data_IF_873184355461
#
_entry.id   IF_873184355461
#
_cell.length_a   1.000
_cell.length_b   1.000
_cell.length_c   1.000
_cell.angle_alpha   90.00
_cell.angle_beta   90.00
_cell.angle_gamma   90.00
#
_symmetry.space_group_name_H-M   'P 1'
#
loop_
_entity.id
_entity.type
_entity.pdbx_description
1 polymer ?
#
# COMPACT_ATOMS: atom_id res chain seq x y z
N UNK A 1 -7.85 0.12 15.52
CA UNK A 1 -7.19 0.15 13.83
C UNK A 1 -7.73 -0.89 13.25
N UNK A 2 -7.46 -2.11 13.05
CA UNK A 2 -7.78 -3.24 12.66
C UNK A 2 -9.41 -4.01 12.27
N UNK A 3 -9.28 -4.07 14.09
CA UNK A 3 -10.79 -5.06 14.17
C UNK A 3 -11.76 -3.90 14.07
N UNK A 4 -12.86 -4.25 13.31
CA UNK A 4 -14.18 -3.39 13.22
C UNK A 4 -14.81 -3.89 14.65
N UNK A 5 -15.54 -2.72 15.12
CA UNK A 5 -16.08 -2.68 16.65
C UNK A 5 -17.51 -3.56 16.70
N UNK A 6 -17.50 -4.46 17.33
CA UNK A 6 -18.10 -5.59 17.58
C UNK A 6 -18.37 -6.83 16.79
N UNK A 7 -16.68 -7.15 16.18
CA UNK A 7 -16.41 -8.17 15.58
C UNK A 7 -15.77 -8.92 15.86
N UNK A 8 -15.95 -9.47 17.40
CA UNK A 8 -14.60 -10.32 17.66
C UNK A 8 -15.40 -11.60 17.40
N UNK A 9 -16.81 -12.01 17.65
CA UNK A 9 -17.26 -13.15 17.41
C UNK A 9 -16.81 -14.00 16.50
N UNK A 10 -16.46 -13.66 15.54
CA UNK A 10 -15.67 -14.31 14.16
C UNK A 10 -14.56 -15.43 14.48
N UNK A 11 -13.86 -15.07 15.76
CA UNK A 11 -12.77 -15.32 16.02
C UNK A 11 -13.22 -16.13 17.02
N UNK A 12 -12.08 -17.56 17.37
CA UNK A 12 -12.47 -18.40 17.95
C UNK A 12 -11.81 -17.89 19.14
N UNK A 13 -10.57 -17.16 19.11
CA UNK A 13 -9.60 -16.79 20.01
C UNK A 13 -9.59 -15.86 20.40
N UNK A 14 -9.48 -15.15 21.90
CA UNK A 14 -10.03 -13.98 22.40
C UNK A 14 -8.89 -13.23 21.70
N UNK A 15 -9.67 -12.46 20.98
CA UNK A 15 -8.99 -10.79 20.80
C UNK A 15 -8.54 -9.87 21.77
N UNK A 16 -7.48 -9.73 21.35
CA UNK A 16 -6.82 -8.80 21.71
C UNK A 16 -6.04 -7.40 21.39
N UNK A 17 -6.39 -6.25 21.59
CA UNK A 17 -6.11 -5.06 20.85
C UNK A 17 -5.11 -4.29 21.41
N UNK A 18 -4.20 -3.48 20.90
CA UNK A 18 -3.17 -2.16 21.08
C UNK A 18 -4.23 -1.21 20.57
N UNK A 19 -4.58 0.07 21.80
CA UNK A 19 -5.35 0.75 21.74
C UNK A 19 -4.62 2.48 21.71
N UNK A 20 -3.37 1.93 21.30
CA UNK A 20 -2.61 3.05 21.15
C UNK A 20 -1.98 3.11 19.93
N UNK A 21 -1.39 1.77 19.57
CA UNK A 21 -0.62 1.64 18.09
C UNK A 21 -1.45 0.90 17.08
N UNK A 22 -1.22 0.86 15.65
CA UNK A 22 -1.99 0.26 14.66
C UNK A 22 -1.50 -1.23 14.63
N UNK A 23 -2.02 -2.34 14.69
CA UNK A 23 -1.81 -3.53 14.33
C UNK A 23 -0.09 -4.06 14.08
N UNK A 24 0.71 -3.25 13.49
CA UNK A 24 1.64 -3.37 13.22
C UNK A 24 2.43 -2.70 13.39
N UNK A 25 3.91 -2.63 13.71
CA UNK A 25 4.84 -1.74 14.34
C UNK A 25 5.56 -1.68 12.83
N UNK A 26 6.00 -0.64 12.00
CA UNK A 26 6.84 -0.62 10.64
C UNK A 26 8.48 -0.27 10.73
N UNK A 27 8.95 -0.78 10.62
CA UNK A 27 10.46 -0.49 10.55
C UNK A 27 11.37 -1.04 9.07
N UNK A 28 11.47 0.31 8.27
CA UNK A 28 12.49 -0.33 6.78
C UNK A 28 14.03 -0.53 7.08
N UNK A 29 13.87 -1.75 6.37
CA UNK A 29 14.99 -2.84 6.09
C UNK A 29 16.04 -2.37 6.80
N UNK A 30 16.59 -1.48 5.63
CA UNK A 30 17.55 -1.00 6.67
C UNK A 30 18.03 -0.15 7.50
N UNK A 31 17.21 0.40 8.84
CA UNK A 31 17.38 0.31 9.88
C UNK A 31 17.39 -0.74 10.78
N UNK A 32 16.87 -1.52 9.76
CA UNK A 32 16.73 -3.04 10.71
C UNK A 32 18.21 -3.74 10.72
N UNK A 33 18.83 -3.33 9.41
CA UNK A 33 19.99 -4.21 8.98
C UNK A 33 21.15 -3.02 9.44
N UNK A 34 20.68 -2.36 10.19
CA UNK A 34 22.42 -1.59 10.80
C UNK A 34 23.21 -0.72 9.62
N UNK A 35 22.73 -0.68 8.73
CA UNK A 35 23.18 -0.52 7.53
C UNK A 35 23.86 1.07 7.49
N UNK A 36 24.52 1.37 7.98
CA UNK A 36 25.42 3.15 7.96
C UNK A 36 24.83 3.68 7.06
N UNK A 37 24.30 3.12 5.92
CA UNK A 37 24.12 3.80 4.62
C UNK A 37 22.39 3.94 4.51
N UNK A 38 21.66 4.14 5.36
CA UNK A 38 20.53 5.02 5.33
C UNK A 38 21.21 6.25 5.63
N UNK A 39 21.79 6.76 4.58
CA UNK A 39 21.48 8.49 4.38
C UNK A 39 20.57 9.18 4.14
N UNK A 40 19.84 9.99 4.75
CA UNK A 40 18.89 10.58 4.75
C UNK A 40 19.46 11.24 4.22
N UNK A 41 20.14 10.98 2.37
CA UNK A 41 20.42 12.06 1.44
C UNK A 41 19.10 12.11 1.31
N UNK A 42 19.04 13.79 0.78
CA UNK A 42 18.10 14.59 0.01
C UNK A 42 17.83 14.07 -0.91
N UNK A 43 17.38 12.89 -1.23
CA UNK A 43 16.84 12.56 -2.53
C UNK A 43 16.04 13.24 -3.07
N UNK A 44 16.54 13.69 -4.46
CA UNK A 44 15.61 14.97 -5.28
C UNK A 44 14.19 13.89 -5.54
N UNK A 45 12.85 14.67 -4.93
CA UNK A 45 11.83 14.29 -5.20
C UNK A 45 11.30 14.03 -6.33
N UNK A 46 11.28 13.06 -6.81
CA UNK A 46 10.67 12.69 -8.62
C UNK A 46 9.43 12.44 -8.60
N UNK A 47 8.88 13.24 -9.45
CA UNK A 47 7.65 12.92 -10.13
C UNK A 47 7.43 12.78 -11.43
N UNK A 48 7.40 11.41 -11.85
CA UNK A 48 7.43 10.75 -13.06
C UNK A 48 6.21 11.58 -14.17
N UNK A 49 5.08 11.80 -13.40
CA UNK A 49 4.12 12.59 -13.74
C UNK A 49 4.32 14.08 -14.49
N UNK A 50 5.26 14.78 -14.09
CA UNK A 50 5.20 16.32 -14.58
C UNK A 50 6.50 15.78 -15.58
N UNK A 51 7.26 14.82 -15.59
CA UNK A 51 8.19 15.07 -16.87
C UNK A 51 7.81 13.95 -17.38
N UNK A 52 6.91 12.71 -17.17
CA UNK A 52 6.04 11.87 -18.81
C UNK A 52 4.94 12.72 -19.45
N UNK A 53 3.77 14.03 -18.60
CA UNK A 53 2.85 14.52 -18.84
C UNK A 53 1.41 13.51 -18.94
N UNK A 54 1.76 12.48 -18.00
CA UNK A 54 0.74 11.32 -17.72
C UNK A 54 1.36 10.86 -16.00
N UNK A 55 0.00 10.37 -15.42
CA UNK A 55 0.34 9.74 -13.95
C UNK A 55 0.62 8.54 -14.85
N UNK A 56 1.82 7.68 -13.85
CA UNK A 56 2.15 6.39 -13.57
C UNK A 56 1.46 5.79 -12.43
N UNK A 57 1.36 4.08 -12.18
CA UNK A 57 0.57 3.55 -11.21
C UNK A 57 0.56 3.05 -11.29
N UNK A 58 1.58 2.13 -9.96
CA UNK A 58 1.89 1.18 -9.55
C UNK A 58 0.93 0.06 -8.79
N UNK A 59 0.75 -1.01 -9.00
CA UNK A 59 0.84 -2.61 -8.16
C UNK A 59 1.84 -3.60 -8.05
N UNK A 60 2.12 -3.94 -6.43
CA UNK A 60 3.21 -4.83 -6.46
C UNK A 60 2.89 -5.99 -5.64
N UNK A 61 0.84 -5.90 -5.94
CA UNK A 61 0.53 -6.77 -4.59
C UNK A 61 0.66 -8.60 -5.05
N UNK A 62 1.11 -9.40 -4.07
CA UNK A 62 0.95 -10.97 -5.36
C UNK A 62 -0.43 -11.21 -5.92
N UNK A 63 -0.38 -11.49 -7.06
CA UNK A 63 -1.41 -12.19 -8.47
C UNK A 63 -2.11 -12.16 -7.42
N UNK A 64 -2.63 -13.35 -6.51
CA UNK A 64 -3.82 -13.47 -6.41
C UNK A 64 -4.40 -12.95 -5.47
N UNK A 65 -3.95 -11.47 -5.01
CA UNK A 65 -4.68 -10.38 -3.97
C UNK A 65 -5.72 -9.83 -5.66
N UNK A 66 -5.02 -10.11 -7.11
CA UNK A 66 -5.72 -9.05 -8.07
C UNK A 66 -6.69 -9.67 -8.79
N UNK A 67 -7.88 -9.65 -8.20
CA UNK A 67 -8.96 -10.21 -8.46
C UNK A 67 -9.57 -9.47 -10.08
N UNK A 68 -10.56 -10.23 -10.79
CA UNK A 68 -10.96 -9.66 -12.23
C UNK A 68 -11.91 -8.02 -11.64
N UNK A 69 -12.87 -8.50 -10.45
CA UNK A 69 -13.69 -7.03 -10.17
C UNK A 69 -12.41 -6.28 -10.03
N UNK A 70 -11.62 -6.24 -9.32
CA UNK A 70 -10.80 -4.82 -8.70
C UNK A 70 -10.05 -4.47 -10.18
N UNK A 71 -9.36 -5.16 -10.90
CA UNK A 71 -8.89 -4.83 -12.39
C UNK A 71 -9.94 -4.04 -13.00
N UNK A 72 -11.08 -4.51 -13.30
CA UNK A 72 -12.25 -3.91 -13.70
C UNK A 72 -12.44 -2.26 -13.00
N UNK A 73 -12.37 -2.23 -12.12
CA UNK A 73 -12.29 -0.85 -11.39
C UNK A 73 -11.81 0.00 -11.71
N UNK A 74 -10.17 -0.49 -11.86
CA UNK A 74 -9.14 0.33 -12.31
C UNK A 74 -9.17 0.41 -13.82
N UNK A 75 -9.66 -0.55 -14.50
CA UNK A 75 -9.84 -0.31 -16.19
C UNK A 75 -11.06 0.92 -16.08
N UNK A 76 -12.42 0.63 -15.57
CA UNK A 76 -13.55 1.83 -15.80
C UNK A 76 -12.58 3.44 -15.24
N UNK A 77 -11.40 3.45 -14.46
CA UNK A 77 -11.16 4.70 -14.04
C UNK A 77 -10.29 5.11 -15.38
N UNK A 78 -8.76 4.22 -15.77
CA UNK A 78 -8.41 4.27 -17.34
C UNK A 78 -9.07 4.50 -18.17
N UNK A 79 -10.09 4.21 -18.60
CA UNK A 79 -11.09 4.79 -19.20
C UNK A 79 -11.49 6.14 -19.23
N UNK A 80 -11.22 7.10 -18.41
CA UNK A 80 -11.21 8.46 -18.00
C UNK A 80 -9.94 9.39 -18.47
N UNK A 81 -9.08 8.62 -18.73
CA UNK A 81 -7.69 9.07 -18.44
C UNK A 81 -7.17 8.56 -19.64
N UNK A 82 -6.22 9.28 -20.33
CA UNK A 82 -6.61 9.52 -21.91
C UNK A 82 -4.84 8.98 -21.96
N UNK A 83 -3.64 9.28 -21.35
CA UNK A 83 -2.66 8.84 -21.10
C UNK A 83 -2.19 8.67 -19.84
N UNK A 84 -1.39 6.90 -19.45
CA UNK A 84 -0.96 6.73 -18.15
C UNK A 84 -0.32 5.67 -18.14
N UNK A 85 0.16 4.88 -17.60
CA UNK A 85 1.31 4.14 -17.16
C UNK A 85 0.57 3.36 -16.30
N UNK A 86 0.98 1.91 -16.42
CA UNK A 86 0.04 1.06 -15.51
C UNK A 86 1.28 0.15 -15.02
N UNK A 87 2.01 -0.61 -13.97
CA UNK A 87 3.12 -1.04 -13.85
C UNK A 87 2.59 -1.90 -12.90
N UNK A 88 2.46 -3.26 -13.02
CA UNK A 88 2.54 -4.60 -12.45
C UNK A 88 3.80 -5.24 -12.08
N UNK A 89 4.44 -4.95 -11.19
CA UNK A 89 5.48 -5.86 -10.73
C UNK A 89 4.73 -7.12 -9.88
N UNK A 90 5.48 -8.36 -10.33
CA UNK A 90 4.98 -9.66 -9.59
C UNK A 90 6.04 -10.58 -10.51
N UNK A 91 5.46 -11.73 -9.17
CA UNK A 91 6.68 -12.53 -8.99
C UNK A 91 6.23 -13.37 -10.42
N UNK A 92 5.24 -13.65 -10.85
CA UNK A 92 4.69 -14.36 -11.60
C UNK A 92 5.43 -13.82 -13.26
N UNK A 93 5.20 -12.32 -13.33
CA UNK A 93 5.86 -12.23 -14.62
C UNK A 93 7.95 -12.47 -14.89
N UNK A 94 7.82 -12.38 -13.63
CA UNK A 94 9.80 -13.67 -13.54
C UNK A 94 9.99 -15.01 -14.51
N UNK A 95 8.50 -15.52 -15.46
CA UNK A 95 8.69 -16.36 -16.41
C UNK A 95 8.06 -15.88 -17.45
N UNK A 96 8.58 -16.05 -18.67
CA UNK A 96 7.68 -15.90 -20.35
C UNK A 96 6.33 -15.99 -19.98
N UNK A 97 6.14 -17.76 -19.53
CA UNK A 97 4.77 -18.14 -19.66
C UNK A 97 3.53 -17.64 -18.60
N UNK A 98 4.33 -17.02 -17.57
CA UNK A 98 3.42 -15.73 -16.32
C UNK A 98 3.43 -15.01 -17.03
N UNK A 99 4.01 -14.44 -17.71
CA UNK A 99 4.38 -12.61 -18.18
C UNK A 99 3.00 -12.72 -19.33
N UNK A 100 2.71 -13.74 -20.18
CA UNK A 100 1.55 -14.73 -21.02
C UNK A 100 0.42 -14.58 -20.57
N UNK A 101 0.47 -15.10 -19.32
CA UNK A 101 -0.80 -15.44 -18.69
C UNK A 101 -1.32 -14.16 -18.37
N UNK A 102 -0.72 -13.44 -17.68
CA UNK A 102 -1.22 -11.83 -17.07
C UNK A 102 -1.66 -10.93 -18.34
N UNK A 103 -0.67 -10.69 -19.26
CA UNK A 103 -0.89 -10.28 -20.53
C UNK A 103 -2.01 -11.16 -21.19
N UNK A 104 -2.68 -11.93 -21.54
CA UNK A 104 -3.77 -12.35 -22.01
C UNK A 104 -5.31 -12.36 -20.88
N UNK A 105 -4.82 -12.26 -18.94
CA UNK A 105 -6.04 -11.91 -18.50
C UNK A 105 -6.07 -10.49 -18.66
N UNK A 106 -4.97 -9.87 -18.97
CA UNK A 106 -5.24 -8.00 -18.69
C UNK A 106 -6.06 -7.55 -20.32
N UNK A 107 -5.85 -8.22 -21.55
CA UNK A 107 -6.42 -8.17 -22.70
C UNK A 107 -7.59 -8.68 -22.87
N UNK A 108 -8.02 -10.03 -21.95
CA UNK A 108 -9.42 -9.94 -21.96
C UNK A 108 -10.62 -8.93 -20.92
N UNK A 109 -9.79 -8.25 -20.19
CA UNK A 109 -10.45 -7.48 -19.07
C UNK A 109 -10.49 -6.01 -20.18
N UNK A 110 -9.62 -6.12 -21.16
CA UNK A 110 -10.02 -4.59 -21.91
C UNK A 110 -8.79 -3.90 -21.70
N UNK A 111 -7.76 -4.55 -21.09
CA UNK A 111 -6.36 -3.08 -20.89
C UNK A 111 -5.61 -3.31 -22.08
N UNK A 112 -5.04 -1.28 -22.30
CA UNK A 112 -4.24 -1.40 -23.35
C UNK A 112 -2.91 -2.03 -22.74
N UNK A 113 -2.36 -3.08 -24.05
CA UNK A 113 -1.20 -3.51 -23.37
C UNK A 113 0.39 -2.13 -23.53
N UNK A 114 -0.19 -1.69 -24.19
CA UNK A 114 0.53 -0.45 -24.49
C UNK A 114 1.16 0.06 -23.57
N UNK A 115 -0.04 0.37 -22.97
CA UNK A 115 0.08 1.14 -21.41
C UNK A 115 0.56 0.50 -20.09
N UNK A 116 0.24 -0.71 -20.47
CA UNK A 116 1.08 -1.35 -19.11
C UNK A 116 2.02 -2.55 -18.93
N UNK A 117 2.74 -1.99 -18.10
CA UNK A 117 4.49 -2.60 -18.37
C UNK A 117 3.87 -4.10 -17.11
N UNK A 118 5.04 -4.83 -17.29
CA UNK A 118 4.70 -6.11 -16.58
C UNK A 118 6.03 -6.43 -16.25
N UNK A 119 6.47 -6.30 -14.81
CA UNK A 119 7.79 -5.93 -14.25
C UNK A 119 8.23 -7.64 -13.33
N UNK A 120 9.27 -8.25 -13.61
CA UNK A 120 9.55 -9.37 -12.99
C UNK A 120 9.62 -8.74 -11.57
N UNK A 121 9.65 -9.50 -10.61
CA UNK A 121 10.11 -9.79 -9.21
C UNK A 121 11.74 -8.93 -8.94
N UNK A 122 12.05 -8.19 -8.41
CA UNK A 122 13.34 -7.74 -8.05
C UNK A 122 13.97 -7.01 -7.21
N UNK A 123 15.35 -7.66 -6.47
CA UNK A 123 15.63 -7.41 -5.14
C UNK A 123 16.04 -5.96 -4.96
N UNK A 124 15.88 -5.36 -6.59
CA UNK A 124 15.88 -4.08 -6.42
C UNK A 124 14.67 -3.00 -6.51
N UNK A 125 13.46 -3.81 -5.87
CA UNK A 125 12.33 -3.47 -6.02
C UNK A 125 11.60 -1.93 -5.45
N UNK A 126 12.80 -1.34 -4.95
CA UNK A 126 12.74 0.24 -4.14
C UNK A 126 13.03 1.18 -5.46
N UNK A 127 13.69 1.49 -6.19
CA UNK A 127 13.69 2.01 -7.61
C UNK A 127 12.62 1.84 -8.35
N UNK A 128 11.75 0.96 -8.55
CA UNK A 128 10.29 0.74 -9.11
C UNK A 128 9.62 1.72 -8.16
N UNK A 129 9.47 2.07 -6.33
CA UNK A 129 8.65 3.32 -6.33
C UNK A 129 8.67 4.27 -7.05
N UNK A 130 10.10 4.91 -7.22
CA UNK A 130 10.45 6.08 -7.71
C UNK A 130 9.93 6.14 -9.32
N UNK A 131 9.57 5.43 -9.88
CA UNK A 131 8.86 5.20 -11.10
C UNK A 131 7.78 6.06 -11.33
N UNK A 132 7.07 5.80 -10.19
CA UNK A 132 5.66 6.09 -10.02
C UNK A 132 5.13 7.16 -9.11
N UNK A 133 3.46 7.06 -9.82
CA UNK A 133 3.31 8.54 -8.92
C UNK A 133 2.23 8.38 -7.98
N UNK A 134 1.80 6.71 -8.36
CA UNK A 134 0.44 6.84 -7.12
C UNK A 134 0.68 5.30 -7.21
N UNK A 135 0.23 4.29 -5.82
CA UNK A 135 0.15 2.76 -5.70
C UNK A 135 -1.23 2.31 -5.60
N UNK A 136 -1.43 1.39 -6.73
CA UNK A 136 -3.30 1.03 -6.16
C UNK A 136 -2.77 -0.61 -4.53
N UNK A 137 -3.23 -0.39 -4.07
CA UNK A 137 -3.40 -1.14 -2.79
C UNK A 137 -5.21 -2.72 -3.29
N UNK A 138 -4.74 -3.72 -3.08
CA UNK A 138 -5.55 -4.55 -3.54
C UNK A 138 -6.96 -4.71 -2.66
N UNK A 139 -8.36 -5.47 -2.79
CA UNK A 139 -9.13 -6.06 -1.80
C UNK A 139 -9.66 -7.20 -2.24
N UNK A 140 -10.46 -7.89 -1.30
CA UNK A 140 -10.21 -7.54 -0.01
C UNK A 140 -8.93 -7.94 0.80
N UNK A 141 -7.87 -8.31 0.58
CA UNK A 141 -6.76 -8.55 0.63
C UNK A 141 -5.58 -7.43 0.78
N UNK A 142 -5.56 -5.96 0.92
CA UNK A 142 -4.46 -5.49 0.94
C UNK A 142 -3.28 -5.32 1.23
N UNK A 143 -2.02 -5.02 1.10
CA UNK A 143 -1.14 -4.47 1.04
C UNK A 143 -0.54 -4.60 2.62
N UNK A 144 0.47 -5.25 3.21
CA UNK A 144 0.90 -5.03 4.55
C UNK A 144 2.13 -3.84 4.42
N UNK A 145 3.73 -4.99 4.43
CA UNK A 145 4.58 -4.46 4.35
C UNK A 145 5.00 -3.48 2.81
N UNK A 146 4.37 -3.88 1.89
CA UNK A 146 4.55 -2.98 0.37
C UNK A 146 4.05 -2.06 0.62
N UNK A 147 2.68 -2.15 1.17
CA UNK A 147 2.56 -0.37 1.40
C UNK A 147 2.83 0.54 2.44
N UNK A 148 3.53 -0.36 3.13
CA UNK A 148 4.67 0.60 4.07
C UNK A 148 5.63 1.09 3.69
N UNK A 149 6.12 0.12 2.71
CA UNK A 149 7.32 0.25 1.76
C UNK A 149 7.41 1.81 0.58
N UNK A 150 5.87 1.84 0.33
CA UNK A 150 5.55 2.52 -0.74
C UNK A 150 5.32 3.89 -0.06
N UNK A 151 4.86 4.06 1.08
CA UNK A 151 4.55 5.39 2.05
C UNK A 151 5.81 5.64 2.35
N UNK A 152 6.58 4.94 2.58
CA UNK A 152 8.19 4.92 3.17
C UNK A 152 9.02 5.51 1.82
N UNK A 153 8.78 5.16 0.81
CA UNK A 153 9.30 5.64 -0.65
C UNK A 153 8.33 7.04 -1.06
N UNK A 154 7.46 7.64 -0.20
CA UNK A 154 6.99 8.91 -1.00
C UNK A 154 5.42 8.32 -1.68
N UNK A 155 5.25 7.27 -1.87
CA UNK A 155 4.26 7.09 -2.88
C UNK A 155 3.54 7.09 -2.39
N UNK A 156 2.22 7.88 -2.26
CA UNK A 156 0.60 7.53 -1.90
C UNK A 156 0.23 6.47 -2.30
N UNK A 157 -0.36 5.69 -1.67
CA UNK A 157 -0.93 4.41 -1.46
C UNK A 157 -2.70 4.66 -1.52
N UNK A 158 -3.51 3.84 -2.78
CA UNK A 158 -4.91 3.98 -2.59
C UNK A 158 -5.56 2.42 -2.17
N UNK A 159 -5.85 2.88 -1.12
CA UNK A 159 -6.87 1.27 -0.27
C UNK A 159 -8.25 1.53 -0.18
N UNK A 160 -9.56 -0.07 -0.39
CA UNK A 160 -10.53 0.22 0.04
C UNK A 160 -10.77 -0.70 1.12
N UNK A 161 -11.06 0.21 2.62
CA UNK A 161 -11.29 -0.30 3.97
C UNK A 161 -12.71 -1.33 3.61
N UNK A 162 -12.43 -3.03 3.77
CA UNK A 162 -13.62 -3.58 4.05
C UNK A 162 -13.99 -3.47 5.63
N UNK A 163 -14.64 -4.87 5.52
CA UNK A 163 -15.54 -5.17 6.93
C UNK A 163 -15.19 -5.96 7.91
N UNK A 164 -13.98 -6.87 7.53
CA UNK A 164 -13.37 -7.50 8.23
C UNK A 164 -12.01 -7.39 8.33
N UNK A 165 -11.09 -7.33 9.67
CA UNK A 165 -9.69 -7.38 9.88
C UNK A 165 -8.44 -7.30 9.03
N UNK A 166 -8.67 -8.53 7.57
CA UNK A 166 -7.54 -8.44 6.76
C UNK A 166 -7.83 -7.09 5.72
N UNK A 167 -9.35 -7.24 5.69
CA UNK A 167 -9.87 -5.93 4.62
C UNK A 167 -9.45 -4.50 4.67
N UNK A 168 -9.15 -4.44 6.10
CA UNK A 168 -8.75 -2.55 6.96
C UNK A 168 -7.26 -2.94 7.32
N UNK A 169 -6.32 -3.52 6.77
CA UNK A 169 -4.89 -3.21 6.94
C UNK A 169 -4.48 -2.27 6.21
N UNK A 170 -4.85 -2.16 4.97
CA UNK A 170 -4.38 -1.60 4.44
C UNK A 170 -4.98 0.55 5.18
N UNK A 171 -6.25 0.41 5.55
CA UNK A 171 -6.96 1.42 5.86
C UNK A 171 -6.50 1.66 7.12
N UNK A 172 -5.56 0.65 8.09
CA UNK A 172 -4.65 1.53 9.64
C UNK A 172 -3.77 1.37 9.60
N UNK A 173 -2.67 1.40 8.19
CA UNK A 173 -1.79 1.67 7.78
C UNK A 173 -1.77 3.22 7.24
N UNK A 174 -2.87 3.13 6.45
CA UNK A 174 -3.20 4.81 6.01
C UNK A 174 -3.08 5.94 7.25
N UNK A 175 -4.13 5.20 8.14
CA UNK A 175 -4.72 6.27 9.62
C UNK A 175 -3.58 6.50 9.88
N UNK A 176 -2.58 5.50 10.10
CA UNK A 176 -1.48 5.72 11.49
C UNK A 176 -0.93 6.53 10.83
N UNK A 177 -0.42 6.52 9.43
CA UNK A 177 0.23 7.60 8.88
C UNK A 177 -0.08 8.82 7.98
N UNK A 178 -1.19 9.26 8.96
CA UNK A 178 -1.72 10.27 9.08
C UNK A 178 -2.13 10.55 7.07
N UNK A 179 -3.12 9.99 6.64
CA UNK A 179 -3.29 9.83 4.79
C UNK A 179 -4.61 9.16 5.04
N UNK A 180 -5.58 9.75 5.84
CA UNK A 180 -6.86 9.07 5.57
C UNK A 180 -7.72 9.17 4.36
N UNK A 181 -7.24 10.44 3.55
CA UNK A 181 -7.76 11.22 2.63
C UNK A 181 -7.56 10.03 1.31
N UNK A 182 -6.56 9.25 1.22
CA UNK A 182 -6.66 7.84 0.44
C UNK A 182 -7.78 6.64 1.00
N UNK A 183 -8.25 6.73 1.68
CA UNK A 183 -8.99 5.59 2.30
C UNK A 183 -10.08 5.66 2.05
N UNK A 184 -10.41 4.84 0.83
CA UNK A 184 -11.53 4.58 0.13
C UNK A 184 -12.85 4.02 0.91
N UNK A 185 -14.05 4.22 1.18
CA UNK A 185 -15.04 3.37 1.81
C UNK A 185 -15.67 2.37 0.91
N UNK A 186 -15.71 2.76 -0.59
CA UNK A 186 -16.76 2.39 -1.83
C UNK A 186 -16.02 2.23 -2.96
N UNK A 187 -16.09 1.18 -3.77
CA UNK A 187 -15.56 0.76 -5.03
C UNK A 187 -15.75 2.36 -5.69
N UNK A 188 -16.84 2.73 -5.78
CA UNK A 188 -16.60 4.24 -6.66
C UNK A 188 -16.13 5.25 -5.94
N UNK A 189 -16.03 5.41 -4.58
CA UNK A 189 -14.96 6.45 -4.10
C UNK A 189 -13.61 5.65 -4.08
N UNK A 190 -13.02 4.71 -4.14
CA UNK A 190 -11.55 4.20 -4.69
C UNK A 190 -11.45 5.21 -6.02
N UNK A 191 -12.26 4.98 -6.92
CA UNK A 191 -12.34 5.32 -8.31
C UNK A 191 -12.10 7.31 -8.57
N UNK A 192 -12.92 7.74 -7.38
CA UNK A 192 -13.10 8.86 -7.29
C UNK A 192 -11.38 9.19 -6.73
N UNK A 193 -11.06 8.72 -5.58
CA UNK A 193 -9.46 8.73 -5.13
C UNK A 193 -8.41 8.91 -6.56
N UNK A 194 -8.75 7.59 -7.12
CA UNK A 194 -7.71 7.64 -8.32
C UNK A 194 -7.67 8.56 -9.56
N UNK A 195 -9.17 8.56 -10.04
CA UNK A 195 -9.17 10.07 -10.66
C UNK A 195 -8.71 11.59 -10.25
N UNK A 196 -8.96 11.53 -8.98
CA UNK A 196 -8.74 12.65 -8.39
C UNK A 196 -7.15 12.88 -8.42
N UNK A 197 -6.05 11.74 -7.79
CA UNK A 197 -4.96 11.81 -7.61
C UNK A 197 -4.01 12.00 -9.33
N UNK A 198 -4.91 11.19 -10.72
CA UNK A 198 -4.48 11.00 -11.83
C UNK A 198 -4.66 12.60 -12.36
N UNK A 199 -5.24 13.31 -11.92
CA UNK A 199 -5.25 14.91 -12.69
C UNK A 199 -4.62 16.16 -11.92
N UNK A 200 -3.98 15.85 -10.81
CA UNK A 200 -3.51 16.65 -10.16
C UNK A 200 -1.63 16.05 -9.31
N UNK A 201 -0.98 16.67 -10.43
CA UNK A 201 0.40 16.37 -10.11
C UNK A 201 0.76 16.98 -8.98
N UNK A 202 0.31 18.41 -8.52
CA UNK A 202 0.57 18.96 -7.43
C UNK A 202 0.21 18.15 -6.11
N UNK A 203 -0.82 17.23 -5.88
CA UNK A 203 -1.29 17.07 -4.95
C UNK A 203 -0.46 15.25 -4.77
N UNK A 204 -0.09 15.23 -5.87
CA UNK A 204 1.23 13.73 -5.42
C UNK A 204 2.40 14.65 -5.09
N UNK A 205 2.65 15.85 -5.11
CA UNK A 205 4.04 16.51 -5.10
C UNK A 205 3.99 16.43 -3.57
N UNK A 206 2.49 16.94 -3.03
CA UNK A 206 3.09 17.10 -1.20
C UNK A 206 2.57 16.07 -0.65
N UNK A 207 2.05 14.88 -1.13
CA UNK A 207 2.07 13.34 -0.38
C UNK A 207 3.53 13.11 -0.55
N UNK A 208 4.32 13.27 -1.47
CA UNK A 208 6.17 12.92 -2.11
C UNK A 208 6.92 13.90 -0.77
N UNK A 209 6.70 14.96 -0.40
CA UNK A 209 7.15 15.78 0.06
C UNK A 209 7.08 15.59 2.27
N UNK A 210 5.76 15.00 2.08
CA UNK A 210 5.47 15.08 3.54
C UNK A 210 5.27 13.29 3.72
N UNK A 211 5.46 12.52 2.94
CA UNK A 211 4.66 11.42 3.75
C UNK A 211 5.62 10.42 4.45
N UNK A 212 7.06 10.86 4.23
CA UNK A 212 8.24 10.17 4.43
C UNK A 212 8.62 11.20 6.29
N UNK A 213 8.42 12.28 6.13
CA UNK A 213 8.09 12.87 7.58
C UNK A 213 7.28 12.00 8.58
N UNK A 214 5.47 12.33 8.01
CA UNK A 214 4.65 11.94 8.30
C UNK A 214 4.57 10.32 9.21
N UNK A 215 5.26 9.89 8.44
CA UNK A 215 5.79 8.14 8.75
C UNK A 215 6.38 8.30 9.63
N UNK A 216 7.82 8.88 9.89
CA UNK A 216 8.69 8.62 11.00
C UNK A 216 8.61 9.72 12.12
N UNK A 217 6.91 9.97 11.98
CA UNK A 217 6.41 11.01 13.53
C UNK A 217 5.18 10.07 13.51
N UNK A 218 4.70 8.99 13.18
CA UNK A 218 3.80 8.19 13.13
C UNK A 218 3.89 6.83 14.30
N UNK A 219 2.43 6.83 14.58
CA UNK A 219 2.33 5.50 15.58
C UNK A 219 2.54 3.96 14.35
N UNK A 220 2.80 4.24 13.57
CA UNK A 220 3.50 3.08 12.54
C UNK A 220 4.65 2.71 12.96
N UNK A 221 5.73 4.04 12.47
CA UNK A 221 6.73 3.31 13.41
C UNK A 221 7.81 4.05 14.57
N UNK A 222 6.72 4.30 15.75
CA UNK A 222 7.21 4.17 17.37
C UNK A 222 7.23 2.86 17.36
N UNK A 223 8.50 2.62 17.81
CA UNK A 223 9.18 1.26 17.50
C UNK A 223 9.02 1.11 19.34
N UNK A 224 8.69 2.29 20.09
CA UNK A 224 9.47 2.48 21.62
C UNK A 224 8.10 2.30 22.37
N UNK A 225 6.92 3.01 21.29
CA UNK A 225 5.91 3.13 22.41
C UNK A 225 4.61 1.70 21.88
N UNK A 226 4.73 1.31 20.89
CA UNK A 226 4.50 0.09 20.21
C UNK A 226 4.94 -1.27 21.17
N UNK A 227 6.29 -1.50 21.40
CA UNK A 227 7.13 -2.48 22.04
C UNK A 227 6.37 -2.57 23.40
N UNK A 228 6.35 -1.07 24.23
CA UNK A 228 6.15 -1.27 25.59
C UNK A 228 4.72 -1.40 25.55
N UNK A 229 3.73 -0.60 24.50
CA UNK A 229 2.16 -1.43 24.70
C UNK A 229 1.71 -3.23 24.58
N UNK A 230 2.86 -3.24 23.97
CA UNK A 230 2.70 -4.51 23.43
C UNK A 230 3.16 -5.34 25.10
N UNK A 231 4.52 -5.16 25.59
CA UNK A 231 4.87 -5.61 26.77
C UNK A 231 3.43 -5.52 28.11
N UNK A 232 2.80 -4.17 28.33
CA UNK A 232 2.01 -4.22 29.34
C UNK A 232 1.07 -4.72 28.39
N UNK A 233 0.13 -5.61 27.73
CA UNK A 233 -0.45 -6.19 26.98
C UNK A 233 -0.09 -7.57 27.49
N UNK A 234 1.09 -8.54 27.16
CA UNK A 234 1.42 -9.70 27.66
C UNK A 234 1.66 -9.38 28.85
N UNK A 235 1.96 -8.59 29.54
CA UNK A 235 2.18 -8.63 31.21
C UNK A 235 0.51 -9.15 32.00
N UNK A 236 -0.50 -8.55 31.36
CA UNK A 236 -2.08 -8.48 31.66
C UNK A 236 -2.16 -9.58 31.49
N UNK A 237 -2.21 -10.05 30.12
CA UNK A 237 -2.31 -11.69 29.96
C UNK A 237 -1.94 -12.90 30.50
N UNK A 238 -0.17 -12.83 31.23
CA UNK A 238 -0.16 -13.39 32.21
C UNK A 238 -0.23 -13.31 33.64
N UNK A 239 -0.30 -12.36 33.94
CA UNK A 239 -0.76 -12.46 35.47
C UNK A 239 -2.38 -12.63 35.51
N UNK A 240 -3.45 -12.31 34.14
CA UNK A 240 -4.82 -13.05 34.25
C UNK A 240 -4.93 -14.79 33.58
N UNK A 241 -4.48 -15.03 33.00
CA UNK A 241 -4.19 -16.86 33.25
C UNK A 241 -3.24 -17.83 33.49
N UNK A 242 -2.01 -17.42 33.90
CA UNK A 242 -0.38 -17.74 34.33
C UNK A 242 -0.60 -17.59 36.21
N UNK A 243 -0.67 -16.84 36.43
CA UNK A 243 -1.02 -16.91 37.92
C UNK A 243 -2.01 -17.26 38.58
#
# INVERSE_FOLDING_TARGET
>A
FIMPLGKTERFSEKCVSLHKHSALCYTPYELWANEKKAKDAEKEISIPFKQNNYPTFLCMQNLLKLSDDLLLLWRKVFDEIEDFKLILQNKVCSTEEGREFLQRRLKSLGYKLSQTELLPFSPDYKNTFEKADIALDTTPYPGGATTCEALYAGLPVITLKGNDPWSRLGASILTAAFADDLIAETPKNYARIMLALSKNPSKILKYKENLLKNLKNSRLMDIKGYSKEVFEVYKKLYEENIK
#
